data_IF_666614234283
#
_entry.id   IF_666614234283
#
_cell.length_a   1.000
_cell.length_b   1.000
_cell.length_c   1.000
_cell.angle_alpha   90.00
_cell.angle_beta   90.00
_cell.angle_gamma   90.00
#
_symmetry.space_group_name_H-M   'P 1'
#
loop_
_entity.id
_entity.type
_entity.pdbx_description
1 polymer ?
#
# COMPACT_ATOMS: atom_id res chain seq x y z
N UNK A 1 26.06 -4.45 -4.04
CA UNK A 1 25.11 -3.41 -3.72
C UNK A 1 26.14 -2.59 -2.73
N UNK A 2 25.55 -1.03 -3.64
CA UNK A 2 26.24 -0.23 -3.04
C UNK A 2 25.90 0.86 -1.23
N UNK A 3 26.55 -0.51 -0.45
CA UNK A 3 26.09 -0.53 0.78
C UNK A 3 26.14 0.83 1.47
N UNK A 4 25.47 1.07 2.21
CA UNK A 4 25.59 2.12 3.17
C UNK A 4 25.31 1.61 4.56
N UNK A 5 26.40 1.82 5.55
CA UNK A 5 26.10 1.50 7.03
C UNK A 5 25.21 1.86 7.89
N UNK A 6 24.60 2.93 7.31
CA UNK A 6 23.00 3.42 8.02
C UNK A 6 21.74 2.29 7.45
N UNK A 7 22.23 1.61 6.52
CA UNK A 7 20.56 0.97 5.68
C UNK A 7 21.19 -0.38 6.14
N UNK A 8 22.27 -0.51 5.81
CA UNK A 8 22.73 -2.38 5.80
C UNK A 8 22.16 -3.14 7.15
N UNK A 9 21.21 -4.01 6.36
CA UNK A 9 19.91 -5.23 7.11
C UNK A 9 19.01 -3.97 7.78
N UNK A 10 18.65 -2.95 7.75
CA UNK A 10 17.61 -2.05 8.29
C UNK A 10 16.60 -2.42 7.62
N UNK A 11 15.49 -3.10 8.26
CA UNK A 11 14.31 -3.27 7.92
C UNK A 11 13.39 -1.75 7.63
N UNK A 12 13.07 -1.89 6.47
CA UNK A 12 12.18 -1.61 5.50
C UNK A 12 10.77 -1.40 5.40
N UNK A 13 9.66 -1.17 5.47
CA UNK A 13 8.40 -1.15 4.71
C UNK A 13 7.88 0.07 3.62
N UNK A 14 7.64 -0.07 2.35
CA UNK A 14 7.46 0.82 2.05
C UNK A 14 6.13 1.08 1.03
N UNK A 15 4.70 1.54 1.33
CA UNK A 15 3.43 1.62 0.96
C UNK A 15 3.65 2.23 -0.75
N UNK A 16 2.79 1.60 -2.07
CA UNK A 16 2.83 2.38 -2.55
C UNK A 16 1.79 2.34 -3.91
N UNK A 17 1.57 2.90 -4.85
CA UNK A 17 0.32 2.20 -5.42
C UNK A 17 -0.99 3.28 -5.07
N UNK A 18 -2.06 3.16 -5.69
CA UNK A 18 -3.06 3.17 -5.38
C UNK A 18 -4.35 2.28 -4.85
N UNK A 19 -5.47 2.81 -3.84
CA UNK A 19 -6.29 1.87 -3.23
C UNK A 19 -7.23 1.90 -4.42
N UNK A 20 -7.80 0.43 -4.42
CA UNK A 20 -9.20 0.02 -5.07
C UNK A 20 -10.32 0.40 -4.10
N UNK A 21 -11.51 1.13 -4.26
CA UNK A 21 -12.40 1.00 -3.40
C UNK A 21 -13.58 0.47 -4.41
N UNK A 22 -13.86 -0.77 -4.61
CA UNK A 22 -15.09 -1.15 -5.32
C UNK A 22 -16.77 -0.60 -4.89
N UNK A 23 -17.08 -0.07 -5.62
CA UNK A 23 -18.99 0.38 -6.26
C UNK A 23 -19.36 -0.70 -5.96
N UNK A 24 -18.85 -1.51 -7.69
CA UNK A 24 -19.70 -3.21 -8.00
C UNK A 24 -18.58 -4.28 -8.33
N UNK A 25 -18.66 -5.11 -9.07
CA UNK A 25 -17.77 -6.02 -9.32
C UNK A 25 -17.09 -5.50 -10.74
N UNK A 26 -17.16 -4.29 -11.50
CA UNK A 26 -16.69 -3.76 -11.97
C UNK A 26 -16.08 -2.16 -12.35
N UNK A 27 -16.73 -1.60 -11.34
CA UNK A 27 -16.46 -0.40 -10.99
C UNK A 27 -16.05 0.05 -9.54
N UNK A 28 -14.97 1.54 -9.71
CA UNK A 28 -14.08 1.39 -8.36
C UNK A 28 -13.97 2.59 -8.24
N UNK A 29 -13.76 3.13 -7.16
CA UNK A 29 -13.09 4.37 -6.88
C UNK A 29 -11.66 4.72 -6.21
N UNK A 30 -10.89 5.38 -6.85
CA UNK A 30 -9.06 5.26 -6.74
C UNK A 30 -8.55 6.64 -6.79
N UNK A 31 -7.30 6.29 -6.81
CA UNK A 31 -6.33 7.59 -7.26
C UNK A 31 -5.77 6.87 -8.11
N UNK A 32 -5.12 8.15 -8.48
CA UNK A 32 -4.07 7.87 -9.97
C UNK A 32 -2.81 8.15 -8.92
N UNK A 33 -2.09 6.61 -8.87
CA UNK A 33 -1.09 6.53 -8.83
C UNK A 33 -0.15 5.29 -9.95
N UNK A 34 0.72 5.69 -10.19
CA UNK A 34 1.35 4.70 -11.15
C UNK A 34 2.12 3.50 -10.31
N UNK A 35 2.58 3.57 -8.96
CA UNK A 35 3.52 3.26 -8.06
C UNK A 35 5.00 3.32 -8.48
N UNK A 36 5.64 3.92 -9.68
CA UNK A 36 6.73 3.90 -10.15
C UNK A 36 7.74 4.74 -8.92
N UNK A 37 7.08 5.77 -8.37
CA UNK A 37 8.27 6.04 -6.88
C UNK A 37 8.40 5.54 -6.08
N UNK A 38 7.54 4.21 -5.64
CA UNK A 38 7.98 3.41 -4.94
C UNK A 38 8.49 1.56 -5.03
N UNK A 39 8.42 1.89 -5.89
CA UNK A 39 9.29 0.82 -6.45
C UNK A 39 10.66 0.72 -6.98
N UNK A 40 10.81 2.38 -7.48
CA UNK A 40 12.08 2.85 -8.00
C UNK A 40 12.94 2.98 -6.01
N UNK A 41 12.05 3.66 -5.24
CA UNK A 41 12.51 3.81 -4.25
C UNK A 41 13.08 2.30 -3.22
N UNK A 42 11.77 1.41 -3.31
CA UNK A 42 12.43 0.09 -2.89
C UNK A 42 13.70 -0.71 -3.48
N UNK A 43 14.14 -0.42 -5.24
CA UNK A 43 14.86 -0.47 -5.36
C UNK A 43 16.38 0.04 -4.98
N UNK A 44 16.23 1.45 -4.84
CA UNK A 44 17.57 2.28 -4.38
C UNK A 44 17.54 2.00 -2.50
N UNK A 45 16.84 1.70 -1.90
CA UNK A 45 16.86 0.85 -0.62
C UNK A 45 18.02 -0.33 -0.47
N UNK A 46 16.81 -1.41 -1.35
CA UNK A 46 17.83 -2.75 -1.28
C UNK A 46 19.10 -2.18 -2.43
N UNK A 47 19.80 -1.53 -2.79
CA UNK A 47 20.72 -1.43 -3.19
C UNK A 47 21.17 -1.00 -2.07
N UNK A 48 21.24 -0.11 -1.19
CA UNK A 48 21.77 0.90 -0.36
C UNK A 48 21.85 -0.53 1.02
N UNK A 49 21.45 -1.63 0.69
CA UNK A 49 21.59 -3.12 1.90
C UNK A 49 20.47 -3.31 3.02
N UNK A 50 19.43 -2.56 2.57
CA UNK A 50 17.91 -2.65 3.06
C UNK A 50 17.26 -4.05 2.96
N UNK A 51 16.89 -4.34 3.80
CA UNK A 51 15.43 -5.03 3.84
C UNK A 51 14.27 -5.13 4.00
N UNK A 52 14.22 -4.91 2.26
CA UNK A 52 13.31 -4.21 1.66
C UNK A 52 12.18 -5.06 1.63
N UNK A 53 10.54 -4.73 2.20
CA UNK A 53 9.25 -5.44 1.26
C UNK A 53 8.46 -4.00 1.50
N UNK A 54 8.12 -4.68 0.03
CA UNK A 54 6.72 -3.52 -0.66
C UNK A 54 5.77 -4.07 -0.77
N UNK A 55 4.75 -2.81 -0.20
CA UNK A 55 3.21 -3.65 -0.12
C UNK A 55 3.24 -2.88 -1.17
N UNK A 56 2.14 -2.91 -2.33
CA UNK A 56 1.41 -2.18 -3.39
C UNK A 56 0.75 -3.11 -4.25
N UNK A 57 -0.11 -2.19 -4.68
CA UNK A 57 -1.19 -1.93 -5.95
C UNK A 57 -0.88 -2.27 -7.37
N UNK A 58 0.43 -1.98 -7.72
CA UNK A 58 1.17 -2.39 -8.80
C UNK A 58 2.50 -2.17 -8.47
N UNK A 59 3.53 -2.92 -9.67
CA UNK A 59 5.00 -2.87 -9.45
C UNK A 59 5.54 -2.92 -10.89
N UNK A 60 5.17 -1.28 -11.15
CA UNK A 60 5.52 -0.89 -12.98
C UNK A 60 7.06 -1.29 -13.46
N UNK A 61 7.66 -1.93 -12.11
CA UNK A 61 8.96 -2.22 -12.86
C UNK A 61 9.86 -3.48 -12.12
N UNK A 62 10.56 -4.12 -13.21
CA UNK A 62 10.53 -5.25 -12.23
C UNK A 62 11.40 -5.05 -11.11
N UNK A 63 11.43 -5.72 -9.71
CA UNK A 63 11.86 -5.86 -8.25
C UNK A 63 13.37 -7.07 -8.24
N UNK A 64 14.36 -6.55 -7.76
CA UNK A 64 14.90 -7.98 -7.37
C UNK A 64 14.52 -9.27 -6.42
N UNK A 65 14.51 -10.26 -6.63
CA UNK A 65 13.93 -11.39 -5.70
C UNK A 65 13.90 -11.24 -4.58
N UNK A 66 14.90 -10.56 -3.92
CA UNK A 66 15.43 -10.29 -2.16
C UNK A 66 14.11 -9.20 -2.28
N UNK A 67 13.93 -8.56 -2.70
CA UNK A 67 13.00 -7.74 -2.61
C UNK A 67 11.02 -8.27 -2.20
N UNK A 68 10.69 -8.40 -0.78
CA UNK A 68 9.72 -8.81 -0.01
C UNK A 68 8.44 -7.95 -1.05
N UNK A 69 7.87 -8.17 -1.98
CA UNK A 69 6.75 -7.87 -2.97
C UNK A 69 5.43 -8.00 -1.99
N UNK A 70 4.58 -7.28 -1.70
CA UNK A 70 3.36 -7.86 -1.26
C UNK A 70 1.90 -7.23 -2.64
N UNK A 71 1.64 -7.72 -2.89
CA UNK A 71 0.32 -7.29 -4.02
C UNK A 71 -0.46 -6.94 -3.07
N UNK A 72 -1.36 -6.32 -3.27
CA UNK A 72 -2.47 -5.45 -2.46
C UNK A 72 -3.76 -4.63 -3.52
N UNK A 73 -5.09 -4.87 -2.55
CA UNK A 73 -5.86 -4.01 -3.47
C UNK A 73 -6.75 -2.72 -2.90
N UNK A 74 -7.14 -2.93 -2.14
CA UNK A 74 -8.28 -2.08 -1.05
C UNK A 74 -7.83 -1.73 -0.23
N UNK A 75 -8.18 -0.65 0.78
CA UNK A 75 -7.29 -0.42 2.15
C UNK A 75 -7.68 -1.14 3.22
N UNK A 76 -8.29 -2.00 3.49
CA UNK A 76 -8.28 -3.25 4.22
C UNK A 76 -7.00 -4.34 3.67
N UNK A 77 -6.82 -4.54 2.23
CA UNK A 77 -5.56 -5.08 2.18
C UNK A 77 -4.17 -4.55 2.42
N UNK A 78 -4.17 -3.40 2.14
CA UNK A 78 -3.14 -2.06 2.65
C UNK A 78 -2.62 -2.71 4.49
N UNK A 79 -3.96 -2.42 5.26
CA UNK A 79 -3.63 -2.52 6.78
C UNK A 79 -3.48 -4.29 7.32
N UNK A 80 -3.84 -4.98 6.55
CA UNK A 80 -3.54 -5.83 6.61
C UNK A 80 -2.19 -6.89 6.62
N UNK A 81 -1.55 -6.25 5.42
CA UNK A 81 0.10 -6.50 4.89
C UNK A 81 0.57 -5.54 5.93
N UNK A 82 0.29 -4.40 6.18
CA UNK A 82 1.27 -3.73 6.72
C UNK A 82 1.23 -4.25 8.49
N UNK A 83 0.41 -4.35 8.81
CA UNK A 83 0.01 -5.24 10.36
C UNK A 83 0.82 -6.66 10.21
N UNK A 84 0.91 -7.17 8.86
CA UNK A 84 1.62 -8.74 9.33
C UNK A 84 3.17 -8.47 8.86
N UNK A 85 3.36 -7.63 7.60
CA UNK A 85 4.73 -6.97 7.73
C UNK A 85 5.47 -6.34 9.32
N UNK A 86 4.26 -5.59 9.54
CA UNK A 86 5.04 -5.28 11.11
C UNK A 86 5.64 -5.78 11.90
N UNK A 87 4.75 -7.23 12.38
CA UNK A 87 4.23 -8.18 12.63
C UNK A 87 5.55 -9.49 13.12
N UNK A 88 6.23 -9.40 11.77
CA UNK A 88 7.86 -9.60 11.15
C UNK A 88 8.85 -9.37 11.59
N UNK A 89 8.85 -8.00 11.56
CA UNK A 89 9.77 -6.94 11.92
C UNK A 89 10.74 -7.78 13.01
N UNK A 90 12.31 -8.10 13.05
CA UNK A 90 12.99 -8.31 13.55
C UNK A 90 13.81 -7.45 14.85
N UNK A 91 14.30 -8.08 16.26
CA UNK A 91 14.58 -6.51 16.80
C UNK A 91 16.09 -6.26 16.13
N UNK A 92 15.97 -5.16 15.88
CA UNK A 92 17.34 -4.82 15.51
C UNK A 92 17.83 -3.20 16.22
N UNK A 93 19.12 -3.08 16.70
CA UNK A 93 19.77 -1.76 17.23
C UNK A 93 19.00 -0.66 16.19
N UNK A 94 18.63 -0.54 15.55
CA UNK A 94 17.93 0.51 14.39
C UNK A 94 16.55 0.25 14.32
N UNK A 95 15.76 1.18 14.82
CA UNK A 95 14.28 1.33 14.33
C UNK A 95 14.04 1.23 12.70
N UNK A 96 13.11 0.09 12.98
CA UNK A 96 12.52 -0.07 10.89
C UNK A 96 11.96 1.23 10.24
N UNK A 97 12.07 1.35 9.11
CA UNK A 97 11.40 2.45 7.96
C UNK A 97 10.42 2.06 7.89
N UNK A 98 9.72 3.24 7.72
CA UNK A 98 7.88 2.99 7.03
C UNK A 98 7.90 4.20 6.20
N UNK A 99 7.75 4.16 4.70
CA UNK A 99 7.09 5.34 3.84
C UNK A 99 5.88 5.02 3.10
N UNK A 100 5.70 5.30 3.70
CA UNK A 100 3.89 5.89 3.13
C UNK A 100 4.16 6.57 1.37
N UNK A 101 4.15 5.72 0.50
CA UNK A 101 3.84 6.94 -0.60
C UNK A 101 2.40 5.97 -1.36
N UNK A 102 1.50 5.38 -0.85
CA UNK A 102 0.28 4.45 -1.42
C UNK A 102 -0.54 6.02 -1.30
N UNK A 103 -1.42 5.75 -2.53
CA UNK A 103 -2.56 7.28 -2.60
C UNK A 103 -3.71 5.76 -2.48
N UNK A 104 -3.93 6.21 -0.83
CA UNK A 104 -4.95 5.67 -0.40
C UNK A 104 -6.20 6.41 -0.26
N UNK A 105 -7.99 5.90 -0.68
CA UNK A 105 -8.48 6.36 -0.72
C UNK A 105 -9.31 7.08 0.76
N UNK A 106 -9.10 8.65 0.61
CA UNK A 106 -10.16 9.35 1.53
C UNK A 106 -11.46 8.34 1.95
N UNK A 107 -12.03 8.76 0.77
CA UNK A 107 -13.22 7.98 0.83
C UNK A 107 -13.47 6.63 0.33
N UNK A 108 -14.86 5.73 0.85
CA UNK A 108 -15.34 4.42 0.29
C UNK A 108 -16.36 4.92 -0.14
N UNK A 109 -17.03 4.05 -1.03
CA UNK A 109 -18.79 3.58 -1.41
C UNK A 109 -19.16 3.05 -0.35
N UNK A 110 -20.35 3.59 0.51
CA UNK A 110 -20.72 3.54 1.66
C UNK A 110 -21.68 1.83 1.50
N UNK A 111 -22.38 1.50 0.13
CA UNK A 111 -22.34 0.08 0.03
C UNK A 111 -21.85 -0.42 -1.29
N UNK A 112 -21.45 -1.65 -1.35
CA UNK A 112 -20.52 -2.17 -2.53
C UNK A 112 -21.10 -3.38 -3.14
N UNK A 113 -21.33 -3.60 -3.94
CA UNK A 113 -21.93 -4.77 -4.69
C UNK A 113 -21.10 -5.73 -4.98
N UNK A 114 -21.47 -7.01 -4.88
CA UNK A 114 -20.35 -8.36 -5.26
C UNK A 114 -20.95 -8.84 -6.90
N UNK A 115 -21.92 -8.04 -7.51
CA UNK A 115 -21.99 -8.14 -8.56
C UNK A 115 -22.13 -7.18 -9.66
N UNK A 116 -21.93 -6.46 -10.82
CA UNK A 116 -22.06 -5.87 -11.52
C UNK A 116 -23.39 -4.81 -11.96
N UNK A 117 -23.84 -4.28 -11.52
CA UNK A 117 -25.08 -3.24 -11.37
C UNK A 117 -25.47 -3.16 -12.68
N UNK A 118 -26.65 -3.41 -13.42
CA UNK A 118 -27.81 -3.52 -14.34
C UNK A 118 -28.31 -1.62 -14.35
N UNK A 119 -27.77 -1.62 -15.86
CA UNK A 119 -28.34 -0.26 -15.93
C UNK A 119 -29.77 0.10 -15.54
N UNK A 120 -30.79 -0.77 -15.57
CA UNK A 120 -32.10 -0.56 -14.80
C UNK A 120 -31.89 -0.44 -12.96
N UNK A 121 -31.08 -0.70 -12.66
CA UNK A 121 -30.57 -0.12 -11.54
C UNK A 121 -30.31 0.88 -11.35
N UNK A 122 -28.99 1.70 -11.98
CA UNK A 122 -28.66 2.72 -12.15
C UNK A 122 -29.45 3.90 -11.79
N UNK A 123 -30.81 3.64 -13.48
CA UNK A 123 -31.16 4.10 -14.31
C UNK A 123 -30.45 5.49 -15.02
N UNK A 124 -30.73 6.78 -15.40
CA UNK A 124 -29.98 7.90 -16.05
C UNK A 124 -28.87 8.47 -15.69
N UNK A 125 -28.46 8.28 -13.76
CA UNK A 125 -27.70 8.96 -13.08
C UNK A 125 -26.60 7.74 -12.44
N UNK A 126 -25.97 7.88 -12.01
CA UNK A 126 -25.13 7.38 -11.27
C UNK A 126 -24.43 8.15 -9.90
N UNK A 127 -25.24 7.70 -8.55
CA UNK A 127 -24.80 8.40 -7.62
C UNK A 127 -24.36 6.91 -6.25
N UNK A 128 -23.02 7.72 -6.20
CA UNK A 128 -22.40 6.90 -5.15
C UNK A 128 -22.01 7.49 -3.98
N UNK A 129 -23.16 7.48 -2.89
CA UNK A 129 -22.93 7.49 -1.75
C UNK A 129 -21.50 7.20 -0.62
N UNK A 130 -20.69 7.80 -0.29
CA UNK A 130 -19.25 8.02 0.39
C UNK A 130 -19.71 7.95 1.25
N UNK A 131 -18.91 7.02 2.16
CA UNK A 131 -18.13 7.01 3.91
C UNK A 131 -16.52 7.45 4.23
N UNK A 132 -16.17 8.38 4.98
CA UNK A 132 -14.95 8.73 5.60
C UNK A 132 -14.03 7.26 5.21
N UNK A 133 -12.60 6.85 4.71
CA UNK A 133 -12.64 5.65 4.82
C UNK A 133 -11.42 6.23 6.35
N UNK A 134 -11.17 4.67 6.81
CA UNK A 134 -9.60 4.20 7.70
C UNK A 134 -8.75 4.84 6.81
N UNK A 135 -7.90 5.82 8.17
CA UNK A 135 -6.96 6.45 8.49
C UNK A 135 -5.47 5.30 8.81
N UNK A 136 -5.20 4.60 7.44
CA UNK A 136 -3.96 3.43 8.02
C UNK A 136 -2.98 4.17 8.46
N UNK A 137 -2.18 5.45 8.58
CA UNK A 137 -0.96 5.93 9.08
C UNK A 137 -1.53 6.16 10.31
N UNK A 138 -3.03 6.13 10.85
CA UNK A 138 -3.14 6.81 12.40
C UNK A 138 -3.13 5.18 12.86
N UNK A 139 -3.44 4.04 12.69
CA UNK A 139 -3.50 2.74 12.98
C UNK A 139 -1.93 2.78 13.12
N UNK A 140 -1.24 2.72 12.75
CA UNK A 140 0.73 2.42 12.90
C UNK A 140 1.31 2.87 14.20
N UNK A 141 1.42 1.81 15.62
CA UNK A 141 1.99 2.47 16.46
C UNK A 141 3.29 3.38 16.13
N UNK A 142 3.16 4.86 16.62
CA UNK A 142 4.35 5.54 16.60
C UNK A 142 5.57 5.41 16.93
N UNK A 143 5.99 4.80 17.96
CA UNK A 143 6.69 4.17 18.29
C UNK A 143 7.78 3.44 17.72
N UNK A 144 7.13 2.60 16.72
CA UNK A 144 7.73 1.60 16.31
C UNK A 144 8.48 1.63 14.64
N UNK A 145 7.92 2.55 14.59
CA UNK A 145 8.64 3.06 12.79
C UNK A 145 9.67 4.18 12.91
N UNK A 146 10.57 4.59 12.31
CA UNK A 146 10.87 5.93 12.02
C UNK A 146 10.06 5.97 10.65
N UNK A 147 8.95 7.29 10.43
CA UNK A 147 8.24 7.48 9.86
C UNK A 147 8.49 9.01 8.74
#
# INVERSE_FOLDING_TARGET
LLKDAYFENREVIIMGGASVEKIDSVRVISNLSSGIQASALAIALYFKGAKVTLIASNFPTPLPKEITSVLVSDTASYENALNNAAKNLQKHALKPLLFNLAAISDYVPKTSFNHKLKKSELGQTLNVECVQNKDLLASVNPNQFVK
#
